data_IF_333473466436
#
_entry.id   IF_333473466436
#
_cell.length_a   1.000
_cell.length_b   1.000
_cell.length_c   1.000
_cell.angle_alpha   90.00
_cell.angle_beta   90.00
_cell.angle_gamma   90.00
#
_symmetry.space_group_name_H-M   'P 1'
#
loop_
_entity.id
_entity.type
_entity.pdbx_description
1 polymer ?
#
# COMPACT_ATOMS: atom_id res chain seq x y z
N UNK A 1 -9.38 10.70 -15.05
CA UNK A 1 -11.48 11.15 -15.23
C UNK A 1 -11.16 12.47 -16.28
N UNK A 2 -12.19 12.25 -16.84
CA UNK A 2 -12.04 13.42 -17.48
C UNK A 2 -12.71 15.16 -17.11
N UNK A 3 -12.75 15.21 -16.06
CA UNK A 3 -13.42 15.81 -14.73
C UNK A 3 -12.38 16.81 -14.23
N UNK A 4 -10.99 16.52 -14.63
CA UNK A 4 -9.64 17.52 -14.44
C UNK A 4 -9.45 17.21 -13.00
N UNK A 5 -9.83 15.74 -11.86
CA UNK A 5 -9.42 15.63 -10.81
C UNK A 5 -8.94 14.46 -10.54
N UNK A 6 -7.50 14.70 -10.31
CA UNK A 6 -6.72 13.16 -10.46
C UNK A 6 -6.35 12.70 -8.97
N UNK A 7 -6.28 11.44 -8.53
CA UNK A 7 -5.86 10.39 -7.11
C UNK A 7 -4.41 10.97 -7.41
N UNK A 8 -3.62 11.13 -6.04
CA UNK A 8 -2.09 10.93 -6.02
C UNK A 8 -1.96 9.35 -5.19
N UNK A 9 -0.88 8.92 -6.14
CA UNK A 9 -0.38 7.46 -5.77
C UNK A 9 0.62 8.00 -5.32
N UNK A 10 1.59 7.41 -3.91
CA UNK A 10 2.87 7.50 -4.22
C UNK A 10 3.02 6.15 -4.04
N UNK A 11 4.72 6.08 -4.41
CA UNK A 11 5.56 4.32 -4.71
C UNK A 11 6.22 4.82 -2.94
N UNK A 12 5.83 3.93 -2.38
CA UNK A 12 6.47 3.69 -0.76
C UNK A 12 8.20 3.70 -0.95
N UNK A 13 8.19 2.32 -1.47
CA UNK A 13 9.27 1.61 -1.51
C UNK A 13 9.17 0.39 -2.58
N UNK A 14 10.80 0.39 -3.70
CA UNK A 14 10.59 -0.82 -4.59
C UNK A 14 11.71 -1.64 -3.73
N UNK A 15 11.86 -2.93 -3.91
CA UNK A 15 12.56 -4.36 -3.04
C UNK A 15 12.30 -5.44 -4.35
N UNK A 16 13.30 -6.04 -4.03
CA UNK A 16 13.31 -7.24 -4.79
C UNK A 16 12.46 -8.23 -5.17
N UNK A 17 10.67 -8.07 -4.49
CA UNK A 17 10.10 -9.02 -5.04
C UNK A 17 8.55 -7.89 -5.22
N UNK A 18 9.00 -6.95 -5.87
CA UNK A 18 7.52 -6.07 -6.04
C UNK A 18 7.94 -4.67 -6.01
N UNK A 19 7.08 -3.57 -6.40
CA UNK A 19 6.47 -1.93 -5.78
C UNK A 19 5.51 -2.51 -4.70
N UNK A 20 6.05 -1.72 -3.83
CA UNK A 20 4.95 -1.30 -2.74
C UNK A 20 4.59 -0.06 -2.61
N UNK A 21 3.14 -0.12 -3.07
CA UNK A 21 2.48 0.91 -2.83
C UNK A 21 1.13 1.35 -2.22
N UNK A 22 1.44 2.76 -2.07
CA UNK A 22 0.49 3.27 -1.12
C UNK A 22 -0.27 4.79 -1.55
N UNK A 23 -1.31 4.41 -1.92
CA UNK A 23 -2.27 5.29 -2.02
C UNK A 23 -3.52 6.51 -1.04
N UNK A 24 -2.79 7.75 -1.53
CA UNK A 24 -2.91 8.92 -0.74
C UNK A 24 -4.35 9.45 -1.21
N UNK A 25 -5.27 9.97 -0.42
CA UNK A 25 -6.62 10.73 -0.29
C UNK A 25 -6.27 12.06 -0.86
N UNK A 26 -5.55 12.38 -1.82
CA UNK A 26 -5.48 14.14 -2.15
C UNK A 26 -5.88 14.28 -3.66
N UNK A 27 -6.52 14.89 -4.03
CA UNK A 27 -7.27 15.44 -5.41
C UNK A 27 -6.41 16.21 -5.82
N UNK A 28 -5.52 16.46 -6.68
CA UNK A 28 -4.76 17.39 -6.79
C UNK A 28 -5.44 17.68 -8.36
N UNK A 29 -5.53 19.40 -8.25
CA UNK A 29 -5.87 19.55 -9.84
C UNK A 29 -4.76 20.32 -10.43
N UNK A 30 -4.37 19.66 -11.82
CA UNK A 30 -3.02 19.67 -12.64
C UNK A 30 -2.37 19.14 -12.65
N UNK A 31 -1.25 18.98 -13.47
CA UNK A 31 -0.61 18.20 -13.95
C UNK A 31 0.71 18.04 -12.95
N UNK A 32 0.84 19.00 -12.02
CA UNK A 32 2.25 17.74 -10.97
C UNK A 32 1.71 18.72 -9.22
N UNK A 33 1.53 17.80 -8.66
CA UNK A 33 1.92 18.60 -6.97
C UNK A 33 2.90 19.19 -6.47
N UNK A 34 2.51 20.67 -6.26
CA UNK A 34 3.46 21.13 -5.65
C UNK A 34 4.39 20.48 -4.26
N UNK A 35 5.19 21.40 -3.96
CA UNK A 35 5.88 20.62 -2.14
C UNK A 35 4.85 20.51 -1.13
N UNK A 36 4.11 21.81 -1.20
CA UNK A 36 2.80 21.90 -0.21
C UNK A 36 2.20 20.32 -0.24
N UNK A 37 1.42 20.30 -1.31
CA UNK A 37 1.00 18.98 -1.43
C UNK A 37 1.36 17.34 -1.16
N UNK A 38 3.08 17.48 -1.23
CA UNK A 38 3.51 16.45 -1.19
C UNK A 38 3.95 16.08 0.54
N UNK A 39 3.70 17.08 1.37
CA UNK A 39 4.05 17.69 3.11
C UNK A 39 2.50 17.34 3.25
N UNK A 40 1.79 17.50 3.02
CA UNK A 40 0.11 16.95 3.69
C UNK A 40 0.23 15.81 3.83
N UNK A 41 0.61 14.89 2.52
CA UNK A 41 0.76 13.87 2.23
C UNK A 41 2.06 13.08 3.03
N UNK A 42 2.66 13.21 3.94
CA UNK A 42 3.62 12.63 4.44
C UNK A 42 3.56 12.81 5.73
N UNK A 43 2.10 13.22 6.16
CA UNK A 43 1.17 13.24 7.32
C UNK A 43 -0.14 12.60 7.44
N UNK A 44 -0.71 12.60 5.95
CA UNK A 44 -2.75 11.83 6.02
C UNK A 44 -2.17 10.24 6.05
N UNK A 45 -2.75 9.99 6.58
CA UNK A 45 -3.66 8.76 6.67
C UNK A 45 -3.60 7.94 5.49
N UNK A 46 -3.19 7.23 4.73
CA UNK A 46 -3.87 6.50 3.42
C UNK A 46 -5.04 5.60 3.48
N UNK A 47 -6.03 6.14 2.67
CA UNK A 47 -7.29 5.30 2.27
C UNK A 47 -6.66 3.68 1.85
N UNK A 48 -5.60 3.38 0.95
CA UNK A 48 -5.28 2.28 0.59
C UNK A 48 -3.71 2.15 0.57
N UNK A 49 -3.40 0.90 0.25
CA UNK A 49 -2.39 0.20 0.62
C UNK A 49 -2.07 -1.12 0.14
N UNK A 50 -0.84 -1.53 -1.13
CA UNK A 50 -1.12 -2.54 -1.59
C UNK A 50 0.46 -2.66 -2.10
N UNK A 51 1.05 -4.21 -2.60
CA UNK A 51 1.77 -5.16 -3.26
C UNK A 51 0.99 -5.23 -5.02
N UNK A 52 1.23 -4.20 -5.62
CA UNK A 52 1.12 -4.80 -7.03
C UNK A 52 2.30 -5.38 -7.50
N UNK A 53 1.39 -6.25 -8.32
CA UNK A 53 2.26 -7.30 -8.99
C UNK A 53 3.00 -6.86 -9.76
N UNK A 54 2.91 -5.35 -10.78
CA UNK A 54 3.49 -4.96 -11.86
C UNK A 54 3.76 -3.45 -11.28
N UNK A 55 3.95 -2.64 -12.14
CA UNK A 55 3.63 -1.28 -12.14
C UNK A 55 2.58 -1.01 -12.62
N UNK A 56 2.17 0.13 -12.03
CA UNK A 56 0.66 0.82 -12.30
C UNK A 56 0.60 1.30 -13.62
N UNK A 57 -0.97 0.71 -14.37
CA UNK A 57 -0.91 1.25 -15.33
C UNK A 57 -0.46 2.47 -16.13
N UNK A 58 -0.02 2.89 -17.19
CA UNK A 58 0.01 4.32 -17.27
C UNK A 58 -1.06 5.34 -17.47
N UNK A 59 -2.25 4.66 -17.68
CA UNK A 59 -3.98 4.95 -18.01
C UNK A 59 -4.30 4.68 -17.19
N UNK A 60 -4.16 4.62 -15.44
CA UNK A 60 -5.53 4.36 -14.29
C UNK A 60 -6.00 5.52 -13.97
N UNK A 61 -7.19 5.49 -13.10
CA UNK A 61 -7.52 6.46 -12.58
C UNK A 61 -6.86 7.50 -11.78
N UNK A 62 -6.03 6.92 -11.29
CA UNK A 62 -4.36 7.88 -10.40
C UNK A 62 -3.55 7.65 -11.41
N UNK A 63 -3.17 9.17 -10.66
CA UNK A 63 -1.74 9.36 -11.47
C UNK A 63 -0.57 8.94 -10.44
N UNK A 64 0.53 8.49 -10.92
CA UNK A 64 2.02 8.78 -9.91
C UNK A 64 2.63 9.93 -10.16
N UNK A 65 2.09 11.26 -8.80
CA UNK A 65 2.60 12.55 -8.92
C UNK A 65 3.96 12.90 -8.55
N UNK A 66 4.41 11.92 -8.78
CA UNK A 66 6.02 12.16 -7.72
C UNK A 66 6.43 10.89 -7.21
N UNK A 67 7.53 11.28 -6.68
CA UNK A 67 8.56 10.50 -5.64
C UNK A 67 8.47 11.35 -4.48
N UNK A 68 7.79 11.41 -3.47
CA UNK A 68 7.87 12.30 -2.22
C UNK A 68 9.28 11.61 -1.57
N UNK A 69 9.84 12.48 -0.45
CA UNK A 69 10.55 11.83 0.37
C UNK A 69 10.01 11.39 1.74
N UNK A 70 8.91 10.50 1.45
CA UNK A 70 7.99 10.34 2.92
C UNK A 70 8.78 9.43 4.10
N UNK A 71 8.72 9.49 4.79
CA UNK A 71 9.23 8.15 5.84
C UNK A 71 8.47 7.34 5.70
N UNK A 72 9.14 6.13 4.18
CA UNK A 72 9.14 5.27 4.25
C UNK A 72 7.82 4.19 5.03
N UNK A 73 9.13 3.84 5.89
CA UNK A 73 9.14 3.26 7.37
C UNK A 73 7.83 3.22 7.80
N UNK A 74 7.06 4.27 8.23
CA UNK A 74 5.42 4.03 8.45
C UNK A 74 4.55 3.36 8.07
N UNK A 75 4.71 3.15 6.49
CA UNK A 75 3.92 2.51 5.74
C UNK A 75 4.16 1.25 5.59
N UNK A 76 5.23 0.98 5.87
CA UNK A 76 6.07 -0.70 5.52
C UNK A 76 5.52 -1.45 6.39
N UNK A 77 4.36 -2.53 5.67
CA UNK A 77 4.05 -3.78 6.70
C UNK A 77 5.04 -4.94 6.71
N UNK A 78 4.38 -5.71 7.91
CA UNK A 78 5.12 -7.01 8.12
C UNK A 78 4.30 -8.03 7.85
N UNK A 79 4.78 -8.95 7.78
CA UNK A 79 4.46 -10.15 6.62
C UNK A 79 4.52 -11.38 7.35
N UNK A 80 3.52 -12.46 7.83
CA UNK A 80 4.23 -13.84 7.90
C UNK A 80 4.15 -14.89 6.68
N UNK A 81 5.54 -15.12 7.27
CA UNK A 81 6.03 -16.12 6.21
C UNK A 81 6.19 -17.91 6.97
N UNK A 82 6.36 -18.47 5.85
CA UNK A 82 6.51 -19.92 6.41
C UNK A 82 8.33 -20.21 5.58
N UNK A 83 9.41 -21.04 6.25
CA UNK A 83 10.73 -21.33 5.47
C UNK A 83 10.77 -22.86 6.02
N UNK A 84 10.29 -23.33 4.64
CA UNK A 84 10.76 -24.89 4.62
C UNK A 84 10.48 -26.17 5.43
N UNK A 85 9.54 -25.57 6.61
CA UNK A 85 8.19 -25.79 7.62
C UNK A 85 7.39 -25.52 7.60
N UNK A 86 6.01 -25.99 6.83
CA UNK A 86 4.45 -25.62 6.89
C UNK A 86 4.13 -25.09 8.50
N UNK A 87 4.98 -25.62 9.47
CA UNK A 87 4.36 -25.47 11.07
C UNK A 87 5.21 -24.27 11.58
N UNK A 88 6.74 -24.07 11.04
CA UNK A 88 7.13 -22.54 11.27
C UNK A 88 7.07 -21.35 10.93
N UNK A 89 6.39 -20.31 11.62
CA UNK A 89 5.85 -19.17 11.09
C UNK A 89 7.12 -18.37 11.74
N UNK A 90 7.59 -17.83 11.15
CA UNK A 90 8.08 -16.17 10.81
C UNK A 90 7.69 -14.59 10.60
N UNK A 91 7.55 -14.08 11.54
CA UNK A 91 7.53 -12.52 10.54
C UNK A 91 8.81 -11.86 10.22
N UNK A 92 8.44 -11.25 9.36
CA UNK A 92 9.48 -10.54 8.34
C UNK A 92 8.81 -8.79 8.18
N UNK A 93 9.62 -8.07 8.31
CA UNK A 93 9.67 -6.94 7.64
C UNK A 93 9.42 -7.24 5.96
N UNK A 94 8.82 -5.38 5.38
CA UNK A 94 8.69 -5.62 4.18
C UNK A 94 10.10 -5.66 3.27
N UNK A 95 11.27 -4.90 3.87
CA UNK A 95 12.40 -5.54 2.78
C UNK A 95 12.96 -7.04 2.89
N UNK A 96 12.99 -7.39 4.05
CA UNK A 96 13.37 -8.63 4.49
C UNK A 96 14.78 -8.61 5.56
N UNK A 97 14.37 -7.35 6.05
CA UNK A 97 15.92 -6.92 6.52
C UNK A 97 15.73 -7.95 8.24
N UNK A 98 14.31 -7.23 8.77
CA UNK A 98 14.16 -8.16 10.26
C UNK A 98 13.57 -8.65 10.21
N UNK A 99 13.73 -10.19 10.71
CA UNK A 99 12.87 -11.72 10.84
C UNK A 99 13.04 -12.16 12.12
N UNK A 100 12.11 -12.62 12.09
CA UNK A 100 11.79 -13.58 14.01
C UNK A 100 10.67 -14.79 13.92
N UNK A 101 10.74 -15.74 14.82
CA UNK A 101 9.70 -16.50 14.79
C UNK A 101 8.23 -15.70 15.40
N UNK A 102 7.35 -16.04 14.69
CA UNK A 102 5.99 -15.67 15.18
C UNK A 102 5.79 -16.15 16.72
N UNK A 103 4.92 -14.89 17.63
CA UNK A 103 3.49 -15.70 18.29
C UNK A 103 2.55 -16.15 17.63
N UNK A 104 2.37 -17.05 19.08
CA UNK A 104 0.90 -17.80 18.30
C UNK A 104 -0.46 -16.34 18.02
N UNK A 105 -0.47 -15.24 18.25
CA UNK A 105 -1.12 -14.40 18.40
C UNK A 105 -0.81 -13.81 16.87
N UNK A 106 0.59 -13.62 16.30
CA UNK A 106 1.41 -13.02 15.16
C UNK A 106 0.41 -13.84 13.73
N UNK A 107 0.68 -15.68 14.60
CA UNK A 107 0.56 -16.43 13.65
C UNK A 107 -1.08 -16.33 13.22
N UNK A 108 -1.82 -15.91 13.80
CA UNK A 108 -3.31 -15.72 13.57
C UNK A 108 -3.41 -14.44 12.68
N UNK A 109 -2.92 -13.20 13.26
CA UNK A 109 -3.24 -11.66 13.07
C UNK A 109 -2.43 -11.09 11.62
N UNK A 110 -1.30 -11.72 11.54
CA UNK A 110 -0.19 -11.17 10.83
C UNK A 110 -0.36 -12.00 9.20
N UNK A 111 -0.93 -11.05 8.45
CA UNK A 111 -1.11 -11.48 7.23
C UNK A 111 0.19 -12.02 6.32
N UNK A 112 -0.51 -12.95 5.33
CA UNK A 112 0.79 -13.40 4.34
C UNK A 112 0.91 -12.45 3.48
N UNK A 113 2.27 -12.32 3.29
CA UNK A 113 3.42 -11.51 1.77
C UNK A 113 1.94 -12.09 0.51
N UNK A 114 0.94 -11.13 0.56
CA UNK A 114 0.45 -11.44 -0.86
C UNK A 114 0.40 -9.99 -1.90
N UNK A 115 0.67 -10.63 -3.00
CA UNK A 115 0.73 -9.23 -4.17
C UNK A 115 -0.83 -9.33 -4.68
N UNK A 116 -1.37 -7.51 -5.17
CA UNK A 116 -2.70 -7.63 -5.71
C UNK A 116 -2.49 -7.02 -7.27
N UNK A 117 -3.32 -7.43 -8.47
CA UNK A 117 -3.53 -6.68 -9.61
C UNK A 117 -3.79 -4.91 -9.65
N UNK A 118 -2.52 -4.28 -10.09
CA UNK A 118 -3.23 -2.76 -9.50
C UNK A 118 -4.43 -2.32 -9.81
N UNK A 119 -5.24 -2.93 -11.02
CA UNK A 119 -7.34 -3.23 -10.83
C UNK A 119 -7.55 -2.97 -9.85
N UNK A 120 -6.87 -3.56 -8.72
CA UNK A 120 -7.85 -3.80 -7.27
C UNK A 120 -7.61 -1.76 -7.07
N UNK A 121 -6.45 -1.35 -7.07
CA UNK A 121 -6.83 -0.04 -6.79
C UNK A 121 -7.44 1.24 -7.36
N UNK A 122 -7.42 0.91 -8.48
CA UNK A 122 -8.00 1.95 -9.56
C UNK A 122 -9.64 1.45 -9.41
N UNK A 123 -10.09 0.27 -8.91
CA UNK A 123 -11.50 -0.01 -8.50
C UNK A 123 -12.00 0.74 -7.19
N UNK A 124 -10.94 0.47 -6.29
CA UNK A 124 -11.11 0.51 -5.17
C UNK A 124 -11.69 2.60 -5.09
N UNK A 125 -10.32 3.13 -5.58
CA UNK A 125 -10.42 4.62 -5.59
C UNK A 125 -11.80 5.25 -6.64
N UNK A 126 -12.12 4.09 -7.51
CA UNK A 126 -13.62 4.58 -8.11
C UNK A 126 -14.57 4.54 -7.53
N UNK A 127 -14.62 3.14 -6.32
CA UNK A 127 -15.57 2.96 -5.57
C UNK A 127 -15.90 3.83 -4.50
N UNK A 128 -14.36 4.30 -4.42
CA UNK A 128 -14.74 5.54 -2.93
C UNK A 128 -15.41 6.57 -3.64
N UNK A 129 -14.61 7.26 -4.53
CA UNK A 129 -15.66 8.72 -5.02
C UNK A 129 -17.31 7.96 -5.76
N UNK A 130 -17.81 6.65 -5.48
CA UNK A 130 -19.21 6.65 -6.00
C UNK A 130 -19.24 6.06 -7.38
N UNK A 131 -18.18 6.15 -8.13
CA UNK A 131 -18.39 6.17 -9.05
C UNK A 131 -18.38 4.34 -9.86
N UNK A 132 -18.54 4.17 -8.97
CA UNK A 132 -18.77 1.88 -9.10
C UNK A 132 -18.61 1.91 -7.96
N UNK A 133 -19.80 0.67 -7.32
CA UNK A 133 -20.87 -0.05 -6.11
C UNK A 133 -18.63 -0.64 -5.35
N UNK A 134 -19.16 -0.51 -4.16
CA UNK A 134 -17.65 -0.96 -3.29
C UNK A 134 -18.09 -2.30 -3.28
N UNK A 135 -16.99 -3.80 -3.79
CA UNK A 135 -17.14 -5.24 -3.96
C UNK A 135 -16.25 -5.07 -2.66
N UNK A 136 -16.97 -6.66 -2.11
CA UNK A 136 -16.14 -7.26 -1.05
C UNK A 136 -14.39 -7.33 -1.14
N UNK A 137 -14.20 -7.90 -2.43
CA UNK A 137 -12.76 -8.24 -3.02
C UNK A 137 -11.93 -6.68 -3.13
N UNK A 138 -12.37 -5.45 -2.98
CA UNK A 138 -11.92 -4.21 -3.10
C UNK A 138 -11.48 -4.42 -1.48
N UNK A 139 -12.27 -4.97 -0.18
CA UNK A 139 -11.53 -4.48 1.08
C UNK A 139 -9.75 -5.22 1.26
N UNK A 140 -9.35 -5.81 0.28
CA UNK A 140 -7.51 -6.25 0.36
C UNK A 140 -6.46 -5.19 0.44
N UNK A 141 -7.24 -3.67 -0.30
CA UNK A 141 -6.47 -2.88 -0.82
C UNK A 141 -6.63 -1.57 0.59
N UNK A 142 -7.53 -1.99 1.12
CA UNK A 142 -7.64 -0.99 2.43
C UNK A 142 -6.56 -0.70 3.11
N UNK A 143 -5.82 0.50 3.46
CA UNK A 143 -4.78 0.35 4.66
C UNK A 143 -4.73 0.65 5.49
N UNK A 144 -6.24 0.04 6.59
CA UNK A 144 -6.74 -0.02 7.76
C UNK A 144 -6.35 -0.91 8.37
N UNK A 145 -6.52 -2.50 7.27
CA UNK A 145 -6.41 -3.84 7.28
C UNK A 145 -4.49 -4.02 7.52
N UNK A 146 -3.52 -3.17 7.31
CA UNK A 146 -2.11 -3.50 7.25
C UNK A 146 -1.83 -3.81 8.34
N UNK A 147 -0.90 -4.42 8.80
CA UNK A 147 0.19 -4.86 9.86
C UNK A 147 1.27 -3.81 9.90
N UNK A 148 1.64 -2.97 10.19
CA UNK A 148 3.17 -2.33 10.13
C UNK A 148 4.16 -3.17 10.93
N UNK A 149 5.22 -2.77 9.69
CA UNK A 149 6.51 -2.86 10.41
C UNK A 149 6.88 -2.54 12.01
N UNK A 150 6.43 -1.66 12.32
CA UNK A 150 6.92 -0.56 13.68
C UNK A 150 6.06 -0.81 14.24
N UNK A 151 4.89 -1.56 14.18
CA UNK A 151 3.68 -2.05 15.15
C UNK A 151 4.49 -3.52 15.66
N UNK A 152 5.09 -4.48 15.02
CA UNK A 152 5.52 -6.03 14.99
C UNK A 152 7.29 -5.55 15.40
N UNK A 153 7.79 -4.64 15.05
CA UNK A 153 9.40 -4.62 15.71
C UNK A 153 10.02 -3.44 15.77
N UNK A 154 9.26 -3.60 17.21
CA UNK A 154 9.99 -2.15 18.08
C UNK A 154 11.58 -2.10 18.44
#
# INVERSE_FOLDING_TARGET
>A
MGDGRAYLGQVVTEHFAGIYVVVFDLVVGGVDPGQDSLDELATAPPPFAALPLSSPPARGSWRAAGRAAVAAERFLPAYKITSGDPVRFFVEDFPGARRRSATPLEIETVPFRTTSSPAYLDRAVAAREGLTPWLPALDRVRAGGVILATDVFR
#
